data_IF_389490785876
#
_entry.id   IF_389490785876
#
_cell.length_a   1.000
_cell.length_b   1.000
_cell.length_c   1.000
_cell.angle_alpha   90.00
_cell.angle_beta   90.00
_cell.angle_gamma   90.00
#
_symmetry.space_group_name_H-M   'P 1'
#
loop_
_entity.id
_entity.type
_entity.pdbx_description
1 polymer ?
#
# COMPACT_ATOMS: atom_id res chain seq x y z
N UNK A 1 5.89 0.12 23.48
CA UNK A 1 6.41 -0.50 22.68
C UNK A 1 7.80 -1.48 23.09
N UNK A 2 7.58 -2.65 23.10
CA UNK A 2 9.21 -3.45 23.44
C UNK A 2 10.18 -3.15 22.62
N UNK A 3 11.31 -2.99 23.73
CA UNK A 3 12.41 -2.27 22.65
C UNK A 3 13.23 -3.06 21.85
N UNK A 4 12.93 -4.44 21.62
CA UNK A 4 12.58 -5.62 20.18
C UNK A 4 12.01 -5.47 19.14
N UNK A 5 11.34 -4.54 18.85
CA UNK A 5 9.81 -4.44 17.73
C UNK A 5 10.77 -4.05 16.49
N UNK A 6 11.34 -5.01 15.62
CA UNK A 6 11.72 -4.44 14.31
C UNK A 6 10.75 -4.06 13.44
N UNK A 7 11.00 -2.76 13.17
CA UNK A 7 10.19 -2.01 11.92
C UNK A 7 10.10 -2.14 10.78
N UNK A 8 9.42 -2.70 10.08
CA UNK A 8 9.50 -3.26 8.44
C UNK A 8 8.80 -2.30 7.40
N UNK A 9 9.48 -1.88 6.52
CA UNK A 9 9.04 -0.58 5.35
C UNK A 9 9.07 -1.60 4.08
N UNK A 10 8.33 -1.89 3.37
CA UNK A 10 8.80 -1.88 1.85
C UNK A 10 7.98 -1.27 0.83
N UNK A 11 8.10 -0.74 -0.28
CA UNK A 11 8.20 -0.09 -1.45
C UNK A 11 7.52 -0.73 -2.75
N UNK A 12 6.22 -0.86 -3.04
CA UNK A 12 6.25 -1.22 -4.02
C UNK A 12 5.74 -0.14 -5.00
N UNK A 13 6.46 -0.40 -6.29
CA UNK A 13 6.35 0.26 -7.43
C UNK A 13 5.80 -0.39 -8.79
N UNK A 14 5.62 -0.21 -10.04
CA UNK A 14 5.75 -0.31 -11.23
C UNK A 14 7.28 -0.80 -11.35
N UNK A 15 7.06 -1.99 -12.46
CA UNK A 15 8.58 -2.69 -12.89
C UNK A 15 9.20 -3.49 -12.23
N UNK A 16 8.00 -4.05 -11.03
CA UNK A 16 9.00 -5.25 -9.90
C UNK A 16 7.74 -5.87 -10.20
N UNK A 17 8.44 -7.60 -10.03
CA UNK A 17 8.36 -9.15 -9.95
C UNK A 17 6.92 -8.90 -9.13
N UNK A 18 5.62 -9.29 -9.71
CA UNK A 18 4.59 -9.23 -9.10
C UNK A 18 4.31 -11.16 -8.01
N UNK A 19 5.31 -12.06 -8.53
CA UNK A 19 5.41 -13.16 -7.32
C UNK A 19 5.88 -12.87 -6.60
N UNK A 20 7.38 -12.50 -6.63
CA UNK A 20 8.20 -12.15 -5.60
C UNK A 20 7.57 -11.47 -4.34
N UNK A 21 6.74 -10.18 -5.00
CA UNK A 21 5.74 -9.27 -4.11
C UNK A 21 5.19 -10.30 -3.34
N UNK A 22 4.29 -11.08 -3.74
CA UNK A 22 2.99 -11.42 -3.23
C UNK A 22 4.05 -12.74 -2.14
N UNK A 23 5.17 -13.27 -2.22
CA UNK A 23 5.72 -13.86 -1.47
C UNK A 23 6.30 -13.31 -0.47
N UNK A 24 6.77 -12.10 -0.70
CA UNK A 24 7.54 -10.82 0.14
C UNK A 24 5.80 -10.42 1.29
N UNK A 25 4.84 -10.31 1.04
CA UNK A 25 3.75 -9.97 1.74
C UNK A 25 2.83 -11.07 2.48
N UNK A 26 3.58 -12.53 2.25
CA UNK A 26 2.76 -13.03 3.68
C UNK A 26 3.08 -12.51 4.43
N UNK A 27 4.19 -11.87 5.17
CA UNK A 27 4.60 -11.03 6.33
C UNK A 27 3.81 -9.40 6.01
N UNK A 28 3.05 -8.92 6.49
CA UNK A 28 2.47 -7.73 6.31
C UNK A 28 3.20 -7.09 7.28
N UNK A 29 4.10 -5.71 6.58
CA UNK A 29 4.94 -4.63 6.99
C UNK A 29 4.45 -3.48 7.71
N UNK A 30 4.45 -3.04 8.55
CA UNK A 30 4.33 -1.64 9.23
C UNK A 30 4.02 -0.86 8.79
N UNK A 31 5.10 -0.85 7.53
CA UNK A 31 4.82 0.48 6.66
C UNK A 31 4.83 -0.12 5.09
N UNK A 32 4.14 0.86 4.24
CA UNK A 32 3.93 0.95 2.82
C UNK A 32 4.44 1.74 2.18
N UNK A 33 5.15 1.92 1.35
CA UNK A 33 5.23 3.46 0.68
C UNK A 33 4.91 2.47 -1.08
N UNK A 34 4.18 3.24 -2.23
CA UNK A 34 4.24 2.40 -3.64
C UNK A 34 3.72 3.32 -4.20
N UNK A 35 3.24 3.04 -5.34
CA UNK A 35 2.47 4.06 -6.53
C UNK A 35 1.09 3.70 -6.36
N UNK A 36 -0.29 4.49 -6.69
CA UNK A 36 -1.18 4.23 -6.29
C UNK A 36 -1.49 2.75 -7.47
N UNK A 37 -1.89 2.71 -8.78
CA UNK A 37 -1.82 1.69 -8.91
C UNK A 37 -1.22 0.25 -8.73
N UNK A 38 0.08 0.49 -8.26
CA UNK A 38 0.44 -0.89 -7.79
C UNK A 38 -0.12 -1.50 -6.31
N UNK A 39 -0.50 -0.60 -5.43
CA UNK A 39 -0.90 -0.81 -4.18
C UNK A 39 -2.51 -0.89 -4.10
N UNK A 40 -3.13 -0.24 -4.97
CA UNK A 40 -4.82 -0.63 -5.54
C UNK A 40 -5.18 -2.14 -6.15
N UNK A 41 -3.82 -2.79 -6.89
CA UNK A 41 -3.69 -4.01 -7.67
C UNK A 41 -3.48 -5.29 -6.23
N UNK A 42 -2.58 -5.33 -5.42
CA UNK A 42 -1.97 -5.69 -4.48
C UNK A 42 -3.04 -5.57 -3.21
N UNK A 43 -3.67 -4.51 -2.63
CA UNK A 43 -5.01 -5.07 -2.14
C UNK A 43 -6.60 -5.51 -2.52
N UNK A 44 -6.88 -5.57 -3.92
CA UNK A 44 -7.90 -5.97 -4.78
C UNK A 44 -7.49 -7.52 -4.55
N UNK A 45 -6.39 -7.92 -5.03
CA UNK A 45 -6.13 -9.28 -4.97
C UNK A 45 -6.01 -10.06 -3.68
N UNK A 46 -6.33 -9.36 -2.31
CA UNK A 46 -6.39 -9.17 -0.80
C UNK A 46 -4.74 -9.61 -0.35
N UNK A 47 -3.54 -9.54 -1.02
CA UNK A 47 -2.45 -9.91 -0.72
C UNK A 47 -1.67 -8.24 0.23
N UNK A 48 -1.97 -7.84 -0.27
CA UNK A 48 -1.50 -6.13 0.96
C UNK A 48 -3.10 -6.18 1.63
N UNK A 49 -3.07 -6.34 3.24
CA UNK A 49 -4.01 -5.93 4.21
C UNK A 49 -4.43 -4.61 4.52
N UNK A 50 -4.64 -3.53 3.94
CA UNK A 50 -4.81 -2.46 4.53
C UNK A 50 -6.02 -1.90 5.50
N UNK A 51 -6.96 -2.96 5.72
CA UNK A 51 -7.68 -2.49 6.74
C UNK A 51 -7.51 -3.07 8.24
N UNK A 52 -6.00 -2.81 8.40
CA UNK A 52 -5.14 -3.10 9.84
C UNK A 52 -4.71 -1.95 9.72
N UNK A 53 -4.22 -1.10 8.78
CA UNK A 53 -3.30 0.26 8.56
C UNK A 53 -4.39 1.24 9.52
N UNK A 54 -4.16 1.96 10.16
CA UNK A 54 -5.37 3.29 10.70
C UNK A 54 -4.83 4.74 10.00
N UNK A 55 -3.32 4.76 9.38
CA UNK A 55 -3.20 6.03 8.59
C UNK A 55 -2.79 5.18 6.96
N UNK A 56 -3.65 6.37 6.26
CA UNK A 56 -2.79 6.78 5.03
C UNK A 56 -2.45 7.97 4.51
N UNK A 57 -1.09 8.03 3.77
CA UNK A 57 -0.64 9.46 3.55
C UNK A 57 -0.84 9.25 1.76
N UNK A 58 -1.61 10.56 1.26
CA UNK A 58 -1.23 10.80 -0.45
C UNK A 58 -0.39 11.99 0.16
N UNK A 59 0.77 11.55 -0.74
CA UNK A 59 1.52 12.47 -1.49
C UNK A 59 1.64 13.15 -3.13
N UNK A 60 1.50 14.70 -2.74
CA UNK A 60 1.14 14.94 -4.05
C UNK A 60 0.23 15.27 -4.70
N UNK A 61 -0.93 15.34 -3.27
CA UNK A 61 -2.53 15.10 -3.75
C UNK A 61 -3.39 15.89 -4.99
N UNK A 62 -2.48 16.86 -5.05
CA UNK A 62 -3.09 17.54 -6.47
C UNK A 62 -2.79 17.16 -7.76
N UNK A 63 -1.50 16.70 -7.78
CA UNK A 63 -1.03 15.85 -8.88
C UNK A 63 -1.72 14.35 -8.95
N UNK A 64 -2.17 13.85 -7.84
CA UNK A 64 -2.87 12.38 -8.03
C UNK A 64 -4.62 12.78 -8.74
N UNK A 65 -4.98 14.54 -8.35
CA UNK A 65 -6.44 14.34 -9.12
C UNK A 65 -6.35 15.13 -10.23
N UNK A 66 -5.41 15.49 -10.33
CA UNK A 66 -5.23 16.49 -11.84
C UNK A 66 -5.41 14.91 -13.10
N UNK A 67 -4.30 13.37 -12.25
CA UNK A 67 -4.14 12.51 -13.03
C UNK A 67 -5.28 11.63 -13.26
N UNK A 68 -6.22 12.02 -12.40
CA UNK A 68 -7.68 10.92 -12.01
C UNK A 68 -7.21 9.63 -11.32
N UNK A 69 -6.59 9.85 -10.42
CA UNK A 69 -5.89 8.76 -9.40
C UNK A 69 -6.42 8.93 -8.54
N UNK A 70 -7.26 9.76 -7.90
CA UNK A 70 -8.34 9.72 -6.93
C UNK A 70 -8.89 8.70 -6.85
N UNK A 71 -9.87 8.39 -7.64
CA UNK A 71 -10.57 6.99 -7.66
C UNK A 71 -9.77 5.67 -7.00
N UNK A 72 -8.58 5.64 -7.37
CA UNK A 72 -7.87 4.36 -6.97
C UNK A 72 -7.37 5.01 -5.46
N UNK A 73 -7.01 5.78 -5.24
CA UNK A 73 -6.69 6.12 -3.73
C UNK A 73 -8.09 5.78 -2.88
N UNK A 74 -9.24 6.08 -3.45
CA UNK A 74 -10.24 5.90 -2.51
C UNK A 74 -10.97 4.54 -2.81
N UNK A 75 -10.65 3.71 -3.51
CA UNK A 75 -10.70 2.15 -3.59
C UNK A 75 -9.84 1.64 -2.59
N UNK A 76 -8.84 2.20 -2.03
CA UNK A 76 -7.76 1.89 -0.88
C UNK A 76 -8.02 2.47 0.29
N UNK A 77 -8.57 3.59 0.31
CA UNK A 77 -8.96 3.67 1.61
C UNK A 77 -10.62 3.67 2.27
N UNK A 78 -11.49 3.29 1.29
CA UNK A 78 -12.53 2.69 1.12
C UNK A 78 -12.38 0.82 1.98
N UNK A 79 -11.55 0.36 2.03
CA UNK A 79 -10.93 -0.85 2.31
C UNK A 79 -10.29 -1.09 4.09
N UNK A 80 -10.12 0.63 4.25
CA UNK A 80 -9.70 0.77 5.41
C UNK A 80 -10.69 1.08 6.83
N UNK A 81 -10.38 0.52 7.63
CA UNK A 81 -11.38 0.97 8.86
C UNK A 81 -11.59 2.33 9.29
#
# INVERSE_FOLDING_TARGET
CPEDAKLTAKNFVGGTDYKRTVEKLKKQPHIVVGTTGRIKDLVNDNVLLVHTSKYLVVDEADLMLDMGFIHDVDQVASKMP
#
